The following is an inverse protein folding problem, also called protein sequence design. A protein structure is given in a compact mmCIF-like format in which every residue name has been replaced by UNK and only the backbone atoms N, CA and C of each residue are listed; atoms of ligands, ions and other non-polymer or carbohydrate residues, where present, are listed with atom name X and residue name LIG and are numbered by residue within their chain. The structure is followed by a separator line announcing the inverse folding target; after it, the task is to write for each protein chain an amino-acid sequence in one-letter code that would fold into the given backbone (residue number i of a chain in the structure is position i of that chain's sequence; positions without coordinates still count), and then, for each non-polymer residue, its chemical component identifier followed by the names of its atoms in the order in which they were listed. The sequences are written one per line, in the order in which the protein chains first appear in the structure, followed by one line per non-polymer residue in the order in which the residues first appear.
data_IF_446543207640
#
_entry.id   IF_446543207640
#
_cell.length_a   1.000
_cell.length_b   1.000
_cell.length_c   1.000
_cell.angle_alpha   90.00
_cell.angle_beta   90.00
_cell.angle_gamma   90.00
#
_symmetry.space_group_name_H-M   'P 1'
#
loop_
_entity.id
_entity.type
_entity.pdbx_description
1 polymer ?
2 non-polymer ?
3 non-polymer ?
4 non-polymer ?
5 non-polymer ?
6 water ?
#
# COMPACT_ATOMS: atom_id res chain seq x y z
N UNK A 5 -10.95 9.79 -22.39
CA UNK A 5 -11.15 8.88 -23.56
C UNK A 5 -10.00 7.88 -23.61
N UNK A 6 -10.36 6.60 -23.81
CA UNK A 6 -9.40 5.50 -23.86
C UNK A 6 -9.25 5.06 -25.32
N UNK A 7 -8.06 5.25 -25.89
CA UNK A 7 -7.83 4.80 -27.26
C UNK A 7 -7.80 3.26 -27.34
N UNK A 8 -7.91 2.75 -28.55
CA UNK A 8 -7.91 1.31 -28.82
C UNK A 8 -6.58 0.65 -28.46
N UNK A 9 -6.64 -0.57 -27.94
CA UNK A 9 -5.45 -1.38 -27.80
C UNK A 9 -4.99 -1.81 -29.17
N UNK A 10 -3.68 -1.98 -29.38
CA UNK A 10 -3.22 -2.60 -30.60
C UNK A 10 -3.47 -4.10 -30.63
N UNK A 11 -3.30 -4.70 -31.80
CA UNK A 11 -3.26 -6.14 -31.92
C UNK A 11 -2.21 -6.71 -30.94
N UNK A 12 -2.60 -7.76 -30.23
CA UNK A 12 -1.72 -8.47 -29.31
C UNK A 12 -1.95 -9.96 -29.45
N UNK A 13 -0.88 -10.73 -29.34
CA UNK A 13 -0.94 -12.19 -29.38
C UNK A 13 -0.63 -12.70 -27.97
N UNK A 14 -1.60 -13.36 -27.35
CA UNK A 14 -1.41 -13.93 -26.02
C UNK A 14 -2.34 -15.12 -25.83
N UNK A 15 -2.11 -15.91 -24.79
CA UNK A 15 -2.97 -17.09 -24.59
C UNK A 15 -4.42 -16.72 -24.32
N UNK A 16 -5.32 -17.47 -24.94
CA UNK A 16 -6.75 -17.24 -24.75
C UNK A 16 -7.15 -17.61 -23.33
N UNK A 17 -7.89 -16.72 -22.66
CA UNK A 17 -8.42 -17.10 -21.35
C UNK A 17 -9.50 -18.16 -21.58
N UNK A 18 -9.52 -19.19 -20.78
CA UNK A 18 -10.51 -20.25 -20.93
C UNK A 18 -11.44 -20.26 -19.71
N UNK A 19 -12.71 -20.16 -20.04
CA UNK A 19 -13.75 -19.95 -19.09
C UNK A 19 -13.87 -21.14 -18.12
N UNK A 20 -13.60 -22.35 -18.63
CA UNK A 20 -13.75 -23.57 -17.85
C UNK A 20 -12.44 -24.02 -17.20
N UNK A 21 -11.44 -23.14 -17.25
CA UNK A 21 -10.17 -23.29 -16.58
C UNK A 21 -9.87 -22.03 -15.76
N UNK A 22 -10.04 -22.10 -14.45
CA UNK A 22 -9.26 -21.14 -13.65
C UNK A 22 -7.79 -21.59 -13.63
N UNK A 23 -6.84 -20.66 -13.68
CA UNK A 23 -5.44 -20.92 -13.20
C UNK A 23 -5.44 -21.09 -11.69
N UNK A 24 -6.00 -20.13 -10.94
CA UNK A 24 -6.00 -20.21 -9.48
C UNK A 24 -7.29 -20.79 -8.91
N UNK A 25 -7.21 -22.03 -8.42
CA UNK A 25 -8.27 -22.74 -7.68
C UNK A 25 -8.03 -22.82 -6.19
N UNK A 26 -6.85 -22.41 -5.75
CA UNK A 26 -6.43 -22.55 -4.36
C UNK A 26 -6.77 -21.34 -3.50
N UNK A 27 -7.13 -20.22 -4.16
CA UNK A 27 -7.38 -18.97 -3.45
C UNK A 27 -8.60 -18.24 -4.04
N UNK A 28 -9.21 -17.42 -3.21
CA UNK A 28 -10.22 -16.45 -3.61
C UNK A 28 -9.59 -15.35 -4.45
N UNK A 29 -10.07 -15.18 -5.68
CA UNK A 29 -9.52 -14.16 -6.61
C UNK A 29 -10.45 -12.97 -6.85
N UNK A 30 -11.61 -12.98 -6.21
CA UNK A 30 -12.56 -11.87 -6.31
C UNK A 30 -13.31 -11.77 -5.00
N UNK A 31 -13.49 -10.54 -4.51
CA UNK A 31 -14.22 -10.33 -3.27
C UNK A 31 -15.73 -10.44 -3.51
N UNK A 32 -16.53 -10.55 -2.44
CA UNK A 32 -18.01 -10.59 -2.66
C UNK A 32 -18.64 -9.30 -3.17
N UNK A 33 -17.87 -8.20 -3.24
CA UNK A 33 -18.34 -6.98 -3.88
C UNK A 33 -17.65 -6.81 -5.24
N UNK A 34 -17.12 -7.91 -5.81
CA UNK A 34 -16.66 -7.97 -7.19
C UNK A 34 -15.41 -7.13 -7.41
N UNK A 35 -14.58 -7.03 -6.38
CA UNK A 35 -13.22 -6.46 -6.52
C UNK A 35 -12.22 -7.62 -6.74
N UNK A 36 -11.39 -7.52 -7.77
CA UNK A 36 -10.31 -8.52 -7.89
C UNK A 36 -9.37 -8.55 -6.70
N UNK A 37 -8.94 -9.76 -6.34
CA UNK A 37 -7.88 -9.97 -5.37
C UNK A 37 -6.67 -10.40 -6.20
N UNK A 38 -5.60 -9.62 -6.13
CA UNK A 38 -4.50 -9.74 -7.08
C UNK A 38 -3.47 -10.78 -6.58
N UNK A 39 -3.42 -11.89 -7.31
CA UNK A 39 -2.45 -12.97 -7.14
C UNK A 39 -1.75 -13.22 -8.45
N UNK A 40 -0.52 -13.76 -8.39
CA UNK A 40 0.13 -14.19 -9.58
C UNK A 40 -0.73 -15.26 -10.29
N UNK A 41 -0.79 -15.13 -11.60
CA UNK A 41 -1.60 -16.03 -12.46
C UNK A 41 -2.96 -15.48 -12.79
N UNK A 42 -3.41 -14.42 -12.10
CA UNK A 42 -4.71 -13.82 -12.37
C UNK A 42 -4.69 -12.71 -13.43
N UNK A 43 -3.51 -12.18 -13.75
CA UNK A 43 -3.41 -11.06 -14.69
C UNK A 43 -2.38 -11.30 -15.79
N UNK A 44 -2.67 -10.75 -16.97
CA UNK A 44 -1.74 -10.67 -18.08
C UNK A 44 -1.17 -9.27 -18.04
N UNK A 45 0.08 -9.18 -17.59
CA UNK A 45 0.71 -7.88 -17.39
C UNK A 45 0.94 -7.13 -18.70
N UNK A 46 1.05 -7.83 -19.82
CA UNK A 46 1.16 -7.17 -21.11
C UNK A 46 -0.08 -6.37 -21.48
N UNK A 47 -1.26 -6.95 -21.24
CA UNK A 47 -2.50 -6.22 -21.48
C UNK A 47 -2.59 -5.03 -20.54
N UNK A 48 -2.32 -5.24 -19.25
CA UNK A 48 -2.43 -4.14 -18.29
C UNK A 48 -1.42 -3.03 -18.58
N UNK A 49 -0.19 -3.40 -18.92
CA UNK A 49 0.80 -2.38 -19.26
C UNK A 49 0.34 -1.53 -20.45
N UNK A 50 -0.23 -2.17 -21.46
CA UNK A 50 -0.77 -1.44 -22.61
C UNK A 50 -1.84 -0.45 -22.17
N UNK A 51 -2.78 -0.92 -21.37
CA UNK A 51 -3.89 -0.09 -20.95
C UNK A 51 -3.39 1.14 -20.21
N UNK A 52 -2.49 0.95 -19.26
CA UNK A 52 -2.03 2.06 -18.45
C UNK A 52 -1.03 2.96 -19.16
N UNK A 53 -0.20 2.40 -20.04
CA UNK A 53 0.71 3.27 -20.82
C UNK A 53 -0.06 4.13 -21.81
N UNK A 54 -1.12 3.58 -22.40
CA UNK A 54 -1.96 4.38 -23.32
C UNK A 54 -2.60 5.60 -22.62
N UNK A 55 -2.80 5.52 -21.31
CA UNK A 55 -3.25 6.68 -20.53
C UNK A 55 -2.12 7.57 -19.96
N UNK A 56 -0.86 7.27 -20.28
CA UNK A 56 0.32 7.94 -19.74
C UNK A 56 0.25 8.09 -18.23
N UNK A 57 0.01 6.97 -17.58
CA UNK A 57 -0.27 6.96 -16.16
C UNK A 57 0.97 7.34 -15.37
N UNK A 58 0.81 8.20 -14.37
CA UNK A 58 1.87 8.57 -13.43
C UNK A 58 1.51 8.07 -12.05
N UNK A 59 2.43 7.35 -11.42
CA UNK A 59 2.19 6.79 -10.10
C UNK A 59 3.06 7.50 -9.11
N UNK A 60 2.45 8.06 -8.06
CA UNK A 60 3.23 8.61 -6.97
C UNK A 60 3.41 7.56 -5.87
N UNK A 61 4.57 7.55 -5.23
CA UNK A 61 4.84 6.62 -4.13
C UNK A 61 5.26 7.46 -2.95
N UNK A 62 4.54 7.36 -1.84
CA UNK A 62 4.91 8.07 -0.62
C UNK A 62 5.62 7.13 0.34
N UNK A 63 6.66 7.63 0.98
CA UNK A 63 7.37 6.86 1.97
C UNK A 63 7.94 7.81 3.02
N UNK A 64 7.80 7.44 4.29
CA UNK A 64 8.28 8.24 5.39
C UNK A 64 9.54 7.62 5.97
N UNK A 65 10.55 8.45 6.23
CA UNK A 65 11.78 7.98 6.78
C UNK A 65 12.25 8.98 7.82
N UNK A 66 11.80 8.73 9.05
CA UNK A 66 11.96 9.65 10.16
C UNK A 66 12.93 9.05 11.14
N UNK A 67 13.82 9.88 11.70
CA UNK A 67 14.79 9.46 12.69
C UNK A 67 15.66 8.32 12.12
N UNK A 68 15.80 7.19 12.80
CA UNK A 68 16.75 6.17 12.36
C UNK A 68 16.31 5.46 11.06
N UNK A 69 15.05 5.63 10.68
CA UNK A 69 14.53 4.91 9.51
C UNK A 69 15.06 5.44 8.20
N UNK A 70 15.79 6.55 8.21
CA UNK A 70 16.47 6.96 7.00
C UNK A 70 17.43 5.90 6.48
N UNK A 71 17.94 5.03 7.36
CA UNK A 71 18.86 3.97 6.97
C UNK A 71 18.25 2.98 5.97
N UNK A 72 16.92 2.88 5.95
CA UNK A 72 16.22 1.96 5.06
C UNK A 72 16.01 2.49 3.63
N UNK A 73 16.26 3.76 3.40
CA UNK A 73 15.94 4.36 2.12
C UNK A 73 16.75 3.83 0.96
N UNK A 74 18.03 3.55 1.17
CA UNK A 74 18.87 3.14 0.02
C UNK A 74 18.34 1.85 -0.60
N UNK A 75 18.14 0.82 0.21
CA UNK A 75 17.65 -0.46 -0.32
C UNK A 75 16.22 -0.33 -0.83
N UNK A 76 15.41 0.45 -0.12
CA UNK A 76 14.03 0.65 -0.54
C UNK A 76 13.97 1.22 -1.96
N UNK A 77 14.69 2.33 -2.16
CA UNK A 77 14.66 3.02 -3.46
C UNK A 77 15.34 2.26 -4.56
N UNK A 78 16.48 1.63 -4.25
CA UNK A 78 17.23 0.91 -5.26
C UNK A 78 16.41 -0.29 -5.78
N UNK A 79 15.69 -0.96 -4.88
CA UNK A 79 14.89 -2.09 -5.28
C UNK A 79 13.60 -1.62 -5.91
N UNK A 80 13.06 -0.46 -5.50
CA UNK A 80 11.93 0.11 -6.23
C UNK A 80 12.28 0.37 -7.71
N UNK A 81 13.49 0.87 -7.96
CA UNK A 81 13.95 1.05 -9.31
C UNK A 81 13.95 -0.23 -10.12
N UNK A 82 14.27 -1.35 -9.47
CA UNK A 82 14.30 -2.64 -10.15
C UNK A 82 12.92 -3.22 -10.44
N UNK A 83 11.95 -2.92 -9.59
CA UNK A 83 10.70 -3.70 -9.57
C UNK A 83 9.37 -2.93 -9.56
N UNK A 84 9.37 -1.63 -9.24
CA UNK A 84 8.12 -0.90 -9.01
C UNK A 84 7.78 -0.10 -10.26
N UNK A 85 6.71 -0.48 -10.94
CA UNK A 85 6.15 0.28 -12.06
C UNK A 85 7.16 0.58 -13.15
N UNK A 86 8.06 -0.36 -13.43
CA UNK A 86 9.09 -0.11 -14.42
C UNK A 86 8.44 0.06 -15.80
N UNK A 87 8.82 1.12 -16.50
CA UNK A 87 8.24 1.50 -17.77
C UNK A 87 7.19 2.55 -17.72
N UNK A 88 6.68 2.83 -16.50
CA UNK A 88 5.72 3.86 -16.25
C UNK A 88 6.33 5.07 -15.60
N UNK A 89 5.61 6.20 -15.61
CA UNK A 89 6.07 7.40 -14.93
C UNK A 89 5.87 7.25 -13.44
N UNK A 90 6.92 7.51 -12.66
CA UNK A 90 6.91 7.36 -11.20
C UNK A 90 7.46 8.63 -10.56
N UNK A 91 6.79 9.09 -9.51
CA UNK A 91 7.27 10.21 -8.70
C UNK A 91 7.31 9.72 -7.27
N UNK A 92 8.53 9.60 -6.73
CA UNK A 92 8.69 9.27 -5.32
C UNK A 92 8.58 10.53 -4.47
N UNK A 93 7.86 10.42 -3.36
CA UNK A 93 7.83 11.50 -2.37
C UNK A 93 8.37 10.97 -1.06
N UNK A 94 9.57 11.42 -0.71
CA UNK A 94 10.24 10.96 0.49
C UNK A 94 10.09 12.03 1.56
N UNK A 95 9.31 11.71 2.59
CA UNK A 95 9.07 12.55 3.75
C UNK A 95 10.09 12.23 4.85
N UNK A 96 10.87 13.23 5.27
CA UNK A 96 11.93 12.97 6.23
C UNK A 96 12.20 14.18 7.09
N UNK A 97 12.73 13.90 8.27
CA UNK A 97 13.28 14.96 9.13
C UNK A 97 14.76 15.23 8.85
N UNK A 98 15.38 14.46 7.96
CA UNK A 98 16.81 14.59 7.67
C UNK A 98 17.04 14.56 6.15
N UNK A 99 16.74 15.66 5.47
CA UNK A 99 16.91 15.67 4.01
C UNK A 99 18.32 15.29 3.55
N UNK A 100 19.34 15.66 4.34
CA UNK A 100 20.72 15.36 3.97
C UNK A 100 21.11 13.89 4.09
N UNK A 101 20.27 13.08 4.75
CA UNK A 101 20.52 11.66 4.90
C UNK A 101 19.80 10.84 3.82
N UNK A 102 19.06 11.50 2.93
CA UNK A 102 18.46 10.76 1.80
C UNK A 102 19.58 10.35 0.83
N UNK A 103 19.70 9.04 0.57
CA UNK A 103 20.78 8.60 -0.34
C UNK A 103 20.56 9.07 -1.78
N UNK A 104 21.65 9.31 -2.53
CA UNK A 104 21.51 9.73 -3.92
C UNK A 104 21.37 8.45 -4.74
N UNK A 105 20.15 8.16 -5.16
CA UNK A 105 19.86 6.92 -5.85
C UNK A 105 19.63 7.29 -7.32
N UNK A 106 20.27 6.52 -8.20
CA UNK A 106 20.13 6.69 -9.63
C UNK A 106 18.80 6.15 -10.13
N UNK A 107 18.05 7.01 -10.81
CA UNK A 107 16.72 6.64 -11.28
C UNK A 107 16.72 6.39 -12.77
N UNK A 108 15.86 5.47 -13.19
CA UNK A 108 15.56 5.28 -14.59
C UNK A 108 14.83 6.45 -15.20
N UNK A 109 14.78 6.49 -16.53
CA UNK A 109 14.13 7.60 -17.22
C UNK A 109 12.64 7.65 -16.87
N UNK A 110 12.11 8.86 -16.76
CA UNK A 110 10.68 9.03 -16.51
C UNK A 110 10.31 8.94 -15.05
N UNK A 111 11.31 9.00 -14.19
CA UNK A 111 11.12 8.78 -12.76
C UNK A 111 11.79 9.91 -12.01
N UNK A 112 11.14 10.40 -10.98
CA UNK A 112 11.67 11.54 -10.22
C UNK A 112 11.46 11.35 -8.74
N UNK A 113 12.26 12.07 -7.95
CA UNK A 113 12.17 11.96 -6.50
C UNK A 113 12.15 13.35 -5.91
N UNK A 114 11.21 13.58 -4.99
CA UNK A 114 11.12 14.82 -4.21
C UNK A 114 11.34 14.52 -2.76
N UNK A 115 12.16 15.32 -2.09
CA UNK A 115 12.41 15.20 -0.66
C UNK A 115 11.53 16.28 0.01
N UNK A 116 10.68 15.87 0.93
CA UNK A 116 9.76 16.74 1.64
C UNK A 116 10.15 16.67 3.10
N UNK A 117 10.55 17.81 3.66
CA UNK A 117 10.96 17.83 5.04
C UNK A 117 9.77 17.97 5.93
N UNK A 118 9.73 17.16 6.99
CA UNK A 118 8.69 17.27 8.00
C UNK A 118 9.34 17.36 9.37
N UNK A 119 8.50 17.63 10.37
CA UNK A 119 8.90 17.51 11.79
C UNK A 119 8.87 16.06 12.25
N UNK A 120 9.78 15.70 13.14
CA UNK A 120 9.81 14.36 13.76
C UNK A 120 9.03 14.38 15.08
N UNK A 121 8.23 13.33 15.32
CA UNK A 121 7.47 13.16 16.54
C UNK A 121 8.27 12.17 17.38
N UNK A 122 8.17 12.26 18.70
CA UNK A 122 8.97 11.42 19.61
C UNK A 122 8.52 9.95 19.58
N UNK A 123 7.21 9.74 19.74
CA UNK A 123 6.63 8.40 19.79
C UNK A 123 6.65 7.75 18.41
N UNK A 126 5.37 5.43 16.33
CA UNK A 126 4.26 5.07 17.23
C UNK A 126 3.27 6.21 17.53
N UNK A 127 3.62 7.38 16.96
CA UNK A 127 2.72 8.36 16.36
C UNK A 127 1.73 7.51 15.61
N UNK A 128 0.49 7.95 15.60
CA UNK A 128 -0.43 7.50 14.58
C UNK A 128 -0.41 8.60 13.54
N UNK A 129 -0.54 9.85 13.96
CA UNK A 129 -1.15 10.88 13.10
C UNK A 129 -0.42 11.51 11.93
N UNK A 130 0.90 11.56 11.93
CA UNK A 130 1.57 12.35 10.92
C UNK A 130 1.28 11.81 9.53
N UNK A 131 1.40 10.51 9.29
CA UNK A 131 1.38 10.08 7.87
C UNK A 131 0.04 10.38 7.22
N UNK A 132 -1.06 9.99 7.87
CA UNK A 132 -2.38 10.28 7.29
C UNK A 132 -2.59 11.79 7.13
N UNK A 133 -2.21 12.57 8.14
CA UNK A 133 -2.25 14.04 8.04
C UNK A 133 -1.40 14.63 6.92
N UNK A 134 -0.17 14.16 6.80
CA UNK A 134 0.70 14.68 5.75
C UNK A 134 0.15 14.38 4.35
N UNK A 135 -0.32 13.15 4.16
CA UNK A 135 -0.83 12.75 2.85
C UNK A 135 -2.10 13.52 2.47
N UNK A 136 -2.95 13.82 3.46
CA UNK A 136 -4.17 14.54 3.18
C UNK A 136 -3.88 16.04 3.23
N UNK A 137 -3.79 16.60 4.46
CA UNK A 137 -3.76 18.06 4.73
C UNK A 137 -2.70 18.91 4.04
N UNK A 138 -1.49 18.41 3.97
CA UNK A 138 -0.37 19.21 3.46
C UNK A 138 -0.04 19.01 1.99
N UNK A 139 -0.29 17.82 1.46
CA UNK A 139 0.14 17.48 0.10
C UNK A 139 -0.99 17.35 -0.90
N UNK A 140 -2.19 17.72 -0.49
CA UNK A 140 -3.40 17.52 -1.29
C UNK A 140 -3.27 18.10 -2.69
N UNK A 141 -2.94 19.38 -2.74
CA UNK A 141 -2.83 20.07 -4.02
C UNK A 141 -1.67 19.54 -4.85
N UNK A 142 -0.53 19.27 -4.21
CA UNK A 142 0.64 18.78 -4.94
C UNK A 142 0.31 17.50 -5.73
N UNK A 143 -0.21 16.51 -5.00
CA UNK A 143 -0.48 15.23 -5.63
C UNK A 143 -1.51 15.30 -6.76
N UNK A 144 -2.59 16.06 -6.56
CA UNK A 144 -3.59 16.23 -7.62
C UNK A 144 -3.01 16.77 -8.91
N UNK A 145 -2.01 17.64 -8.81
CA UNK A 145 -1.41 18.23 -9.99
C UNK A 145 -0.36 17.34 -10.64
N UNK A 146 0.21 16.37 -9.91
CA UNK A 146 1.43 15.69 -10.36
C UNK A 146 1.28 14.22 -10.70
N UNK A 147 0.31 13.54 -10.09
CA UNK A 147 0.19 12.08 -10.30
C UNK A 147 -1.26 11.68 -10.44
N UNK A 148 -1.46 10.49 -11.03
CA UNK A 148 -2.79 9.90 -11.21
C UNK A 148 -3.20 8.99 -10.05
N UNK A 149 -2.25 8.23 -9.55
CA UNK A 149 -2.44 7.26 -8.46
C UNK A 149 -1.43 7.53 -7.39
N UNK A 150 -1.78 7.24 -6.15
CA UNK A 150 -0.86 7.30 -5.03
C UNK A 150 -0.78 5.94 -4.39
N UNK A 151 0.45 5.56 -4.05
CA UNK A 151 0.75 4.30 -3.34
C UNK A 151 1.50 4.72 -2.08
N UNK A 152 1.04 4.27 -0.93
CA UNK A 152 1.59 4.69 0.36
C UNK A 152 2.14 3.48 1.07
N UNK A 153 3.45 3.44 1.30
CA UNK A 153 4.12 2.28 1.87
C UNK A 153 5.05 2.62 3.03
N UNK A 154 5.32 1.59 3.82
CA UNK A 154 6.38 1.62 4.81
C UNK A 154 7.76 1.58 4.14
N UNK A 155 8.76 2.12 4.85
CA UNK A 155 10.13 2.20 4.33
C UNK A 155 11.02 1.02 4.67
N UNK A 156 10.68 0.32 5.75
CA UNK A 156 11.46 -0.81 6.27
C UNK A 156 11.20 -2.08 5.45
N UNK A 157 11.39 -1.97 4.14
CA UNK A 157 10.89 -2.93 3.16
C UNK A 157 11.85 -2.94 1.98
N UNK A 158 11.76 -4.00 1.18
CA UNK A 158 12.47 -4.04 -0.10
C UNK A 158 11.60 -4.70 -1.12
N UNK A 159 11.76 -4.31 -2.36
CA UNK A 159 11.09 -4.99 -3.47
C UNK A 159 11.97 -6.14 -3.94
N UNK A 160 11.40 -7.32 -4.06
CA UNK A 160 12.09 -8.49 -4.63
C UNK A 160 11.54 -8.98 -5.95
N UNK A 161 10.35 -8.54 -6.33
CA UNK A 161 9.76 -8.99 -7.57
C UNK A 161 8.80 -7.89 -8.05
N UNK A 162 8.21 -8.13 -9.21
CA UNK A 162 7.33 -7.19 -9.89
C UNK A 162 6.21 -6.64 -8.99
N UNK A 163 6.13 -5.31 -8.89
CA UNK A 163 4.95 -4.61 -8.36
C UNK A 163 4.59 -3.55 -9.39
N UNK A 164 3.50 -3.79 -10.11
CA UNK A 164 3.17 -2.99 -11.27
C UNK A 164 1.73 -2.55 -11.34
N UNK A 165 1.33 -2.20 -12.54
CA UNK A 165 0.03 -1.53 -12.73
C UNK A 165 -1.17 -2.42 -12.43
N UNK A 166 -0.96 -3.73 -12.27
CA UNK A 166 -2.00 -4.61 -11.79
C UNK A 166 -2.63 -4.13 -10.47
N UNK A 167 -1.90 -3.35 -9.68
CA UNK A 167 -2.45 -2.88 -8.37
C UNK A 167 -3.36 -1.68 -8.53
N UNK A 168 -3.26 -0.96 -9.66
CA UNK A 168 -3.90 0.34 -9.78
C UNK A 168 -5.40 0.24 -10.01
N UNK A 169 -6.11 1.11 -9.29
CA UNK A 169 -7.56 1.03 -9.16
C UNK A 169 -7.97 2.26 -8.33
N UNK A 170 -9.27 2.60 -8.26
CA UNK A 170 -9.60 3.74 -7.41
C UNK A 170 -9.16 3.62 -5.94
N UNK A 171 -9.30 2.44 -5.33
CA UNK A 171 -8.94 2.28 -3.92
C UNK A 171 -8.49 0.84 -3.65
N UNK A 172 -7.29 0.64 -3.10
CA UNK A 172 -6.89 -0.69 -2.71
C UNK A 172 -6.31 -0.79 -1.32
N UNK A 173 -6.50 -1.96 -0.70
CA UNK A 173 -5.75 -2.34 0.48
C UNK A 173 -5.07 -3.65 0.21
N UNK A 174 -4.24 -4.06 1.16
CA UNK A 174 -3.38 -5.24 1.04
C UNK A 174 -3.65 -6.17 2.22
N UNK A 175 -3.86 -7.45 1.92
CA UNK A 175 -4.03 -8.44 2.99
C UNK A 175 -2.79 -8.59 3.88
N UNK A 176 -2.98 -8.37 5.17
CA UNK A 176 -1.91 -8.54 6.16
C UNK A 176 -1.42 -10.00 6.12
N UNK A 177 -0.10 -10.21 6.06
CA UNK A 177 0.40 -11.56 5.84
C UNK A 177 0.15 -12.52 7.01
N UNK A 178 -0.04 -11.98 8.20
CA UNK A 178 -0.29 -12.82 9.41
C UNK A 178 -1.74 -13.24 9.58
N UNK A 179 -2.66 -12.68 8.78
CA UNK A 179 -4.11 -12.88 9.05
C UNK A 179 -4.94 -13.33 7.88
N UNK A 180 -4.33 -13.60 6.73
CA UNK A 180 -5.11 -13.92 5.55
C UNK A 180 -5.91 -15.22 5.69
N UNK A 181 -5.43 -16.10 6.57
CA UNK A 181 -6.12 -17.38 6.83
C UNK A 181 -6.95 -17.37 8.10
N UNK A 182 -7.07 -16.22 8.77
CA UNK A 182 -7.72 -16.11 10.07
C UNK A 182 -9.20 -15.84 9.91
N UNK A 183 -9.97 -16.27 10.91
CA UNK A 183 -11.37 -15.93 10.97
C UNK A 183 -11.48 -14.52 11.59
N UNK A 184 -12.58 -13.84 11.29
CA UNK A 184 -12.67 -12.39 11.60
C UNK A 184 -12.60 -12.08 13.10
N UNK A 185 -13.09 -13.00 13.92
CA UNK A 185 -13.06 -12.79 15.36
C UNK A 185 -11.63 -12.67 15.91
N UNK A 186 -10.67 -13.30 15.23
CA UNK A 186 -9.25 -13.25 15.55
C UNK A 186 -8.51 -12.01 15.01
N UNK A 187 -9.11 -11.31 14.06
CA UNK A 187 -8.48 -10.10 13.54
C UNK A 187 -8.27 -9.13 14.68
N UNK A 188 -7.11 -8.45 14.68
CA UNK A 188 -6.79 -7.47 15.71
C UNK A 188 -7.33 -6.07 15.41
N UNK A 189 -8.62 -6.01 15.02
CA UNK A 189 -9.33 -4.76 14.88
C UNK A 189 -9.42 -4.07 16.23
N UNK A 190 -9.60 -2.76 16.24
CA UNK A 190 -9.97 -2.06 17.48
C UNK A 190 -11.33 -2.58 17.95
N UNK A 191 -11.39 -3.06 19.21
CA UNK A 191 -12.60 -3.66 19.76
C UNK A 191 -13.32 -2.85 20.83
N UNK A 192 -12.79 -1.68 21.17
CA UNK A 192 -13.42 -0.81 22.16
C UNK A 192 -14.42 0.10 21.46
N UNK A 193 -15.71 0.02 21.84
CA UNK A 193 -16.72 0.90 21.23
C UNK A 193 -16.47 2.40 21.40
N UNK A 194 -15.59 2.78 22.32
CA UNK A 194 -15.26 4.18 22.57
C UNK A 194 -14.35 4.76 21.48
N UNK A 195 -13.77 3.89 20.63
CA UNK A 195 -12.91 4.36 19.54
C UNK A 195 -13.69 4.45 18.23
N UNK A 196 -13.35 5.48 17.44
CA UNK A 196 -13.85 5.60 16.08
C UNK A 196 -13.50 4.41 15.19
N UNK A 197 -12.42 3.71 15.50
CA UNK A 197 -11.99 2.55 14.71
C UNK A 197 -12.71 1.24 15.09
N UNK A 198 -13.65 1.31 16.04
CA UNK A 198 -14.29 0.09 16.56
C UNK A 198 -14.95 -0.75 15.47
N UNK A 199 -14.65 -2.04 15.48
CA UNK A 199 -15.35 -3.02 14.65
C UNK A 199 -15.76 -4.22 15.54
N UNK A 200 -17.07 -4.51 15.61
CA UNK A 200 -17.58 -5.64 16.36
C UNK A 200 -17.10 -6.98 15.83
N UNK A 201 -17.18 -8.03 16.66
CA UNK A 201 -16.64 -9.34 16.33
C UNK A 201 -17.32 -10.05 15.15
N UNK A 202 -18.54 -9.64 14.81
CA UNK A 202 -19.28 -10.23 13.69
C UNK A 202 -19.18 -9.39 12.43
N UNK A 203 -18.29 -8.40 12.40
CA UNK A 203 -18.06 -7.61 11.18
C UNK A 203 -16.61 -7.73 10.72
N UNK A 204 -16.40 -7.45 9.44
CA UNK A 204 -15.06 -7.50 8.86
C UNK A 204 -14.99 -8.43 7.65
N UNK A 205 -14.35 -7.97 6.59
CA UNK A 205 -14.06 -8.81 5.44
C UNK A 205 -12.65 -9.38 5.60
N UNK A 206 -11.68 -8.48 5.74
CA UNK A 206 -10.26 -8.82 5.77
C UNK A 206 -9.55 -7.97 6.82
N UNK A 207 -8.35 -8.38 7.19
CA UNK A 207 -7.45 -7.54 7.95
C UNK A 207 -6.37 -6.97 7.03
N UNK A 208 -6.48 -5.67 6.76
CA UNK A 208 -5.59 -4.99 5.82
C UNK A 208 -4.37 -4.43 6.55
N UNK A 209 -3.18 -4.50 5.93
CA UNK A 209 -1.94 -3.97 6.60
C UNK A 209 -1.80 -2.50 6.27
N UNK A 210 -1.41 -1.73 7.28
CA UNK A 210 -1.21 -0.31 7.12
C UNK A 210 -0.02 0.07 6.29
N UNK A 211 0.85 -0.89 5.99
CA UNK A 211 2.11 -0.69 5.24
C UNK A 211 2.01 -0.61 3.75
N UNK A 212 0.82 -0.79 3.17
CA UNK A 212 0.67 -0.74 1.70
C UNK A 212 -0.80 -0.53 1.35
N UNK A 213 -1.19 0.71 1.01
CA UNK A 213 -2.51 1.00 0.49
C UNK A 213 -2.36 2.08 -0.57
N UNK A 214 -3.42 2.36 -1.30
CA UNK A 214 -3.32 3.35 -2.39
C UNK A 214 -4.58 3.43 -3.19
N UNK A 215 -4.47 4.06 -4.33
CA UNK A 215 -5.64 4.31 -5.17
C UNK A 215 -5.45 5.54 -6.01
N UNK A 216 -6.54 6.05 -6.57
CA UNK A 216 -6.48 7.35 -7.20
C UNK A 216 -6.17 8.43 -6.18
N UNK A 217 -5.64 9.57 -6.63
CA UNK A 217 -5.35 10.65 -5.70
C UNK A 217 -6.61 11.02 -4.91
N UNK A 218 -7.73 11.15 -5.60
CA UNK A 218 -8.96 11.54 -4.92
C UNK A 218 -9.34 10.56 -3.83
N UNK A 219 -9.28 9.26 -4.12
CA UNK A 219 -9.71 8.27 -3.15
C UNK A 219 -8.72 8.17 -1.99
N UNK A 220 -7.43 8.29 -2.28
CA UNK A 220 -6.43 8.26 -1.22
C UNK A 220 -6.55 9.50 -0.32
N UNK A 221 -6.85 10.65 -0.89
CA UNK A 221 -7.07 11.86 -0.04
C UNK A 221 -8.33 11.69 0.79
N UNK A 222 -9.38 11.08 0.24
CA UNK A 222 -10.58 10.77 1.05
C UNK A 222 -10.28 9.85 2.22
N UNK A 223 -9.51 8.80 1.96
CA UNK A 223 -9.22 7.84 2.98
C UNK A 223 -8.36 8.46 4.09
N UNK A 224 -7.33 9.18 3.68
CA UNK A 224 -6.35 9.70 4.65
C UNK A 224 -7.00 10.82 5.47
N UNK A 225 -7.84 11.62 4.82
CA UNK A 225 -8.61 12.67 5.52
C UNK A 225 -9.50 12.05 6.56
N UNK A 226 -10.27 11.03 6.17
CA UNK A 226 -11.20 10.36 7.08
C UNK A 226 -10.45 9.74 8.24
N UNK A 227 -9.31 9.09 7.97
CA UNK A 227 -8.57 8.42 9.05
C UNK A 227 -7.99 9.47 9.99
N UNK A 228 -7.47 10.57 9.44
CA UNK A 228 -6.89 11.63 10.27
C UNK A 228 -7.99 12.24 11.17
N UNK A 229 -9.15 12.52 10.60
CA UNK A 229 -10.27 13.06 11.37
C UNK A 229 -10.69 12.10 12.51
N UNK A 230 -10.81 10.82 12.20
CA UNK A 230 -11.17 9.82 13.19
C UNK A 230 -10.11 9.70 14.30
N UNK A 231 -8.82 9.78 13.93
CA UNK A 231 -7.72 9.76 14.91
C UNK A 231 -7.78 10.98 15.81
N UNK A 232 -8.14 12.14 15.25
CA UNK A 232 -8.30 13.37 16.07
C UNK A 232 -9.44 13.25 17.06
N UNK A 233 -10.56 12.65 16.64
CA UNK A 233 -11.66 12.39 17.57
C UNK A 233 -11.23 11.48 18.72
N UNK A 234 -10.55 10.38 18.41
CA UNK A 234 -10.05 9.48 19.44
C UNK A 234 -9.11 10.22 20.41
N UNK A 235 -8.22 11.05 19.88
CA UNK A 235 -7.28 11.79 20.72
C UNK A 235 -8.01 12.70 21.70
N UNK A 236 -9.02 13.43 21.19
CA UNK A 236 -9.88 14.29 22.01
C UNK A 236 -10.62 13.52 23.09
N UNK A 237 -10.95 12.27 22.80
CA UNK A 237 -11.58 11.36 23.75
C UNK A 237 -10.62 10.54 24.62
N UNK A 238 -9.31 10.81 24.55
CA UNK A 238 -8.32 10.08 25.35
C UNK A 238 -8.18 8.60 25.06
N UNK A 239 -8.28 8.22 23.79
CA UNK A 239 -8.14 6.82 23.40
C UNK A 239 -7.25 6.77 22.16
N UNK A 240 -6.39 5.76 22.10
CA UNK A 240 -5.52 5.52 20.95
C UNK A 240 -5.77 4.09 20.47
N UNK A 241 -6.18 3.93 19.21
CA UNK A 241 -6.52 2.63 18.68
C UNK A 241 -5.35 1.65 18.80
N UNK A 242 -5.69 0.39 19.06
CA UNK A 242 -4.72 -0.68 19.30
C UNK A 242 -3.57 -0.75 18.28
N UNK A 243 -3.90 -0.62 17.00
CA UNK A 243 -2.88 -0.57 15.94
C UNK A 243 -2.86 0.75 15.18
N UNK A 244 -3.23 1.82 15.89
CA UNK A 244 -2.96 3.18 15.42
C UNK A 244 -3.58 3.43 14.05
N UNK A 245 -2.78 3.93 13.20
CA UNK A 245 -3.50 4.25 11.81
C UNK A 245 -4.04 3.00 11.01
N UNK A 246 -3.41 1.87 11.35
CA UNK A 246 -3.90 0.63 10.74
C UNK A 246 -5.30 0.25 11.21
N UNK A 247 -5.61 0.53 12.47
CA UNK A 247 -6.95 0.28 12.98
C UNK A 247 -8.00 1.14 12.23
N UNK A 248 -7.65 2.39 12.00
CA UNK A 248 -8.53 3.31 11.29
C UNK A 248 -8.65 2.97 9.81
N UNK A 249 -7.54 2.56 9.21
CA UNK A 249 -7.54 2.09 7.82
C UNK A 249 -8.53 0.94 7.67
N UNK A 250 -8.47 0.00 8.61
CA UNK A 250 -9.39 -1.12 8.60
C UNK A 250 -10.84 -0.76 8.76
N UNK A 251 -11.12 0.21 9.62
CA UNK A 251 -12.49 0.70 9.73
C UNK A 251 -12.95 1.34 8.42
N UNK A 252 -12.08 2.18 7.83
CA UNK A 252 -12.44 2.83 6.58
C UNK A 252 -12.76 1.84 5.47
N UNK A 253 -11.89 0.83 5.31
CA UNK A 253 -12.04 -0.13 4.22
C UNK A 253 -13.16 -1.12 4.46
N UNK A 254 -13.60 -1.25 5.71
CA UNK A 254 -14.84 -1.99 5.96
C UNK A 254 -16.05 -1.23 5.43
N UNK A 255 -16.09 0.07 5.65
CA UNK A 255 -17.24 0.90 5.30
C UNK A 255 -17.19 1.47 3.88
N UNK A 256 -16.01 1.44 3.27
CA UNK A 256 -15.74 1.89 1.90
C UNK A 256 -14.93 0.81 1.23
N UNK A 257 -15.59 -0.10 0.53
CA UNK A 257 -14.93 -1.29 0.05
C UNK A 257 -13.89 -0.92 -0.99
N UNK A 258 -12.71 -1.55 -0.91
CA UNK A 258 -11.71 -1.29 -1.93
C UNK A 258 -12.09 -1.93 -3.23
N UNK A 259 -11.67 -1.32 -4.32
CA UNK A 259 -11.97 -1.79 -5.67
C UNK A 259 -10.97 -2.83 -6.20
N UNK A 260 -9.81 -2.98 -5.53
CA UNK A 260 -8.96 -4.18 -5.63
C UNK A 260 -8.41 -4.47 -4.25
N UNK A 261 -8.07 -5.73 -4.02
CA UNK A 261 -7.36 -6.15 -2.82
C UNK A 261 -6.10 -6.85 -3.25
N UNK A 262 -4.95 -6.45 -2.69
CA UNK A 262 -3.68 -7.09 -3.01
C UNK A 262 -3.47 -8.29 -2.11
N UNK A 263 -3.05 -9.40 -2.70
CA UNK A 263 -2.72 -10.60 -1.92
C UNK A 263 -1.45 -10.35 -1.08
N UNK A 264 -1.14 -11.27 -0.16
CA UNK A 264 0.07 -11.09 0.66
C UNK A 264 1.37 -11.21 -0.09
N UNK A 265 1.33 -11.57 -1.37
CA UNK A 265 2.49 -11.41 -2.26
C UNK A 265 3.07 -10.01 -2.12
N UNK A 266 2.18 -9.03 -1.90
CA UNK A 266 2.53 -7.63 -1.91
C UNK A 266 2.95 -7.06 -0.54
N UNK A 267 2.92 -7.90 0.49
CA UNK A 267 3.37 -7.48 1.81
C UNK A 267 3.67 -8.72 2.64
N UNK A 268 4.93 -9.11 2.64
CA UNK A 268 5.34 -10.41 3.20
C UNK A 268 6.52 -10.23 4.13
N UNK A 269 6.61 -11.11 5.13
CA UNK A 269 7.79 -11.17 6.00
C UNK A 269 8.26 -12.62 5.96
N UNK A 270 9.33 -12.85 5.22
CA UNK A 270 9.82 -14.23 5.01
C UNK A 270 10.47 -14.80 6.27
N UNK A 271 11.13 -13.95 7.04
CA UNK A 271 11.77 -14.40 8.30
C UNK A 271 10.68 -14.93 9.25
N UNK A 272 9.58 -14.20 9.36
CA UNK A 272 8.49 -14.55 10.23
C UNK A 272 7.64 -15.71 9.72
N UNK A 273 7.39 -15.74 8.41
CA UNK A 273 6.29 -16.57 7.86
C UNK A 273 6.70 -17.56 6.78
N UNK A 274 7.96 -17.54 6.37
CA UNK A 274 8.48 -18.48 5.41
C UNK A 274 8.02 -18.21 4.00
N UNK A 275 7.73 -19.25 3.27
CA UNK A 275 7.30 -19.16 1.86
C UNK A 275 6.28 -20.25 1.55
N UNK A 276 5.02 -20.02 1.92
CA UNK A 276 3.91 -20.98 1.72
C UNK A 276 3.59 -21.23 0.26
N UNK A 277 2.97 -22.37 0.01
CA UNK A 277 2.66 -22.83 -1.34
C UNK A 277 1.78 -21.82 -2.07
N UNK A 278 0.88 -21.20 -1.33
CA UNK A 278 -0.06 -20.25 -1.89
C UNK A 278 0.62 -19.02 -2.48
N UNK A 279 1.84 -18.71 -2.05
CA UNK A 279 2.58 -17.58 -2.64
C UNK A 279 3.54 -17.97 -3.73
N UNK A 280 3.22 -17.64 -4.97
CA UNK A 280 4.07 -17.94 -6.11
C UNK A 280 5.22 -16.95 -6.29
N UNK A 281 5.03 -15.76 -5.72
CA UNK A 281 6.03 -14.70 -5.73
C UNK A 281 5.97 -13.96 -4.42
N UNK A 282 7.14 -13.49 -3.97
CA UNK A 282 7.29 -12.63 -2.81
C UNK A 282 7.74 -11.30 -3.38
N UNK A 283 6.85 -10.32 -3.44
CA UNK A 283 7.12 -9.10 -4.21
C UNK A 283 7.71 -7.94 -3.39
N UNK A 284 7.22 -7.75 -2.18
CA UNK A 284 7.57 -6.56 -1.37
C UNK A 284 7.61 -7.11 0.05
N UNK A 285 8.79 -7.07 0.66
CA UNK A 285 9.06 -7.84 1.87
C UNK A 285 9.70 -7.03 2.96
N UNK A 286 9.42 -7.38 4.21
CA UNK A 286 10.03 -6.75 5.37
C UNK A 286 11.53 -6.94 5.41
N UNK A 287 12.24 -5.89 5.80
CA UNK A 287 13.65 -5.95 6.07
C UNK A 287 13.73 -6.20 7.57
N UNK A 288 14.44 -7.23 7.96
CA UNK A 288 14.62 -7.49 9.39
C UNK A 288 15.09 -6.25 10.16
N UNK A 289 14.45 -5.95 11.29
CA UNK A 289 14.86 -4.84 12.14
C UNK A 289 14.67 -5.17 13.63
N UNK A 290 15.45 -4.49 14.45
CA UNK A 290 15.28 -4.53 15.89
C UNK A 290 14.34 -3.39 16.29
N UNK A 291 13.08 -3.73 16.54
CA UNK A 291 12.00 -2.72 16.68
C UNK A 291 12.34 -1.68 17.75
N UNK A 292 12.76 -2.16 18.92
CA UNK A 292 13.07 -1.32 20.09
C UNK A 292 14.22 -0.34 19.83
N UNK A 293 15.36 -0.89 19.39
CA UNK A 293 16.56 -0.11 19.07
C UNK A 293 16.27 0.97 18.02
N UNK A 294 15.78 0.55 16.86
CA UNK A 294 15.50 1.46 15.72
C UNK A 294 14.39 2.50 15.97
N UNK A 295 13.47 2.24 16.91
CA UNK A 295 12.36 3.20 17.17
C UNK A 295 12.66 4.30 18.20
N UNK A 296 13.83 4.24 18.85
CA UNK A 296 14.19 5.21 19.89
C UNK A 296 15.64 5.67 19.78
#
# INVERSE_FOLDING_TARGET
AIGEFMVSLPRMVYPQPKVLTPCRKDVLVVTPWLAPIVWEGTFNIDILNEQFRLQNTTIGLTVFAIKKYVAFLKLFLETAEKHFMVGHRVHYYVFTDQPAAVPRVTLGTGRQLSVLEVGAYKRWQDVSMRRMEMISDFCERRFLSEVDYLVCVDVDMEFRDHVGVEILTPLFGTLHPSFYGSSREAFTYERRPQSQAYIPKDEGDFYYMGAFFGGSVQEVQRLTRACHQAMMVDQANGIEAVWHDESHLNKYLLRHKPTKVLSPEYLWDQQLLGWPAVLRKLRFTAVPKNHQAVRNPE
#
